data_IF_493042199623
#
_entry.id   IF_493042199623
#
_cell.length_a   1.000
_cell.length_b   1.000
_cell.length_c   1.000
_cell.angle_alpha   90.00
_cell.angle_beta   90.00
_cell.angle_gamma   90.00
#
_symmetry.space_group_name_H-M   'P 1'
#
loop_
_entity.id
_entity.type
_entity.pdbx_description
1 polymer ?
#
# COMPACT_ATOMS: atom_id res chain seq x y z
N UNK A 1 0.60 14.43 3.98
CA UNK A 1 1.80 13.61 4.98
C UNK A 1 2.13 12.49 4.46
N UNK A 2 3.09 12.05 4.47
CA UNK A 2 3.79 11.19 3.65
C UNK A 2 4.55 9.83 4.84
N UNK A 3 3.97 9.21 5.12
CA UNK A 3 4.36 8.18 6.08
C UNK A 3 5.69 7.24 5.48
N UNK A 4 6.47 7.23 6.26
CA UNK A 4 7.47 6.27 5.60
C UNK A 4 7.23 4.79 5.47
N UNK A 5 8.03 4.08 5.13
CA UNK A 5 7.52 2.68 4.63
C UNK A 5 8.27 2.14 6.04
N UNK A 6 7.75 0.89 6.27
CA UNK A 6 8.77 -0.19 7.46
C UNK A 6 9.54 -0.54 6.86
N UNK A 7 10.61 -0.55 8.26
CA UNK A 7 12.19 -0.97 7.64
C UNK A 7 12.38 -2.33 6.67
N UNK A 8 11.36 -3.18 7.18
CA UNK A 8 11.50 -4.52 6.28
C UNK A 8 11.31 -4.55 4.61
N UNK A 9 11.31 -3.25 4.36
CA UNK A 9 10.85 -2.92 2.96
C UNK A 9 11.94 -3.06 2.13
N UNK A 10 12.91 -2.66 2.73
CA UNK A 10 14.59 -2.73 2.22
C UNK A 10 15.44 -3.83 1.52
N UNK A 11 14.89 -5.08 2.58
CA UNK A 11 15.16 -6.44 2.07
C UNK A 11 14.49 -6.89 0.69
N UNK A 12 12.86 -6.23 0.96
CA UNK A 12 12.20 -6.58 -0.11
C UNK A 12 12.02 -5.85 -1.66
N UNK A 13 13.21 -5.14 -1.39
CA UNK A 13 12.89 -4.06 -2.53
C UNK A 13 12.11 -4.51 -4.09
N UNK A 14 13.20 -5.64 -4.43
CA UNK A 14 12.64 -6.43 -6.36
C UNK A 14 10.92 -6.65 -6.10
N UNK A 15 10.81 -7.10 -4.64
CA UNK A 15 9.15 -8.11 -4.51
C UNK A 15 7.92 -6.79 -5.12
N UNK A 16 8.93 -5.25 -4.25
CA UNK A 16 7.73 -4.31 -4.09
C UNK A 16 7.64 -3.70 -5.40
N UNK A 17 8.97 -3.57 -6.05
CA UNK A 17 9.04 -3.28 -7.68
C UNK A 17 7.88 -4.51 -9.10
N UNK A 18 8.54 -5.70 -8.21
CA UNK A 18 7.38 -6.56 -9.46
C UNK A 18 6.17 -6.29 -9.20
N UNK A 19 5.66 -6.33 -7.93
CA UNK A 19 4.09 -5.85 -7.58
C UNK A 19 3.61 -4.27 -7.90
N UNK A 20 4.53 -3.70 -7.92
CA UNK A 20 3.68 -2.25 -8.63
C UNK A 20 3.81 -2.02 -10.17
N UNK A 21 4.99 -3.44 -10.62
CA UNK A 21 4.91 -3.35 -12.02
C UNK A 21 3.48 -3.98 -12.69
N UNK A 22 3.07 -4.85 -11.63
CA UNK A 22 2.31 -6.08 -12.35
C UNK A 22 0.74 -5.31 -11.91
N UNK A 23 0.76 -4.07 -10.99
CA UNK A 23 -0.79 -3.79 -11.10
C UNK A 23 -0.41 -2.47 -12.43
N UNK A 24 0.44 -2.04 -12.33
CA UNK A 24 0.86 -0.98 -13.73
C UNK A 24 -0.40 -1.85 -15.04
N UNK A 25 0.70 -2.63 -15.24
CA UNK A 25 0.40 -3.87 -16.26
C UNK A 25 -1.16 -4.26 -16.48
N UNK A 26 -1.77 -4.78 -15.33
CA UNK A 26 -3.41 -4.76 -15.11
C UNK A 26 -3.77 -3.67 -15.44
N UNK A 27 -3.40 -2.44 -15.30
CA UNK A 27 -4.37 -0.98 -15.05
C UNK A 27 -5.26 -0.94 -13.48
N UNK A 28 -4.36 -1.98 -12.28
CA UNK A 28 -5.13 -1.47 -11.32
C UNK A 28 -4.33 -0.25 -10.35
N UNK A 29 -3.05 0.50 -11.03
CA UNK A 29 -2.61 1.16 -10.73
C UNK A 29 -2.68 2.00 -12.08
N UNK A 30 -2.15 3.36 -11.60
CA UNK A 30 -1.57 4.33 -12.44
C UNK A 30 -0.77 5.55 -12.27
N UNK A 31 0.64 5.94 -12.68
CA UNK A 31 1.62 7.27 -12.10
C UNK A 31 2.93 6.41 -13.01
N UNK A 32 3.93 7.11 -12.02
CA UNK A 32 3.95 8.06 -11.16
C UNK A 32 3.14 9.25 -11.29
N UNK A 33 3.09 9.73 -10.15
CA UNK A 33 2.09 11.03 -10.35
C UNK A 33 3.42 11.78 -9.31
N UNK A 34 3.11 13.49 -9.70
CA UNK A 34 3.47 14.61 -8.57
C UNK A 34 2.67 14.62 -7.57
N UNK A 35 2.65 15.38 -6.26
CA UNK A 35 1.74 15.54 -5.23
C UNK A 35 0.75 16.53 -6.08
N UNK A 36 1.20 17.66 -7.15
CA UNK A 36 0.39 18.09 -7.78
C UNK A 36 -0.67 17.44 -8.94
N UNK A 37 -0.06 16.74 -9.45
CA UNK A 37 -0.88 16.04 -10.20
C UNK A 37 -1.61 15.05 -9.95
N UNK A 38 -1.78 14.79 -8.81
CA UNK A 38 -2.72 13.84 -7.88
C UNK A 38 -3.68 14.41 -7.20
N UNK A 39 -3.40 15.63 -6.74
CA UNK A 39 -4.27 16.73 -6.02
C UNK A 39 -5.21 17.59 -7.62
N UNK A 40 -4.46 17.64 -8.63
CA UNK A 40 -5.61 18.23 -9.81
C UNK A 40 -6.25 17.18 -10.16
N UNK A 41 -6.32 15.89 -10.24
CA UNK A 41 -7.14 14.74 -10.68
C UNK A 41 -7.95 14.20 -9.84
N UNK A 42 -7.59 13.86 -8.50
CA UNK A 42 -8.36 13.42 -7.32
C UNK A 42 -8.29 14.33 -6.74
N UNK A 43 -8.13 15.39 -6.24
CA UNK A 43 -8.40 16.48 -5.15
C UNK A 43 -7.58 15.80 -4.05
N UNK A 44 -8.08 15.93 -2.65
CA UNK A 44 -7.50 15.76 -1.22
C UNK A 44 -7.85 14.27 -1.23
N UNK A 45 -6.52 13.96 -0.98
CA UNK A 45 -6.07 12.15 -0.79
C UNK A 45 -5.56 12.26 -0.28
N UNK A 46 -5.62 10.62 0.73
CA UNK A 46 -4.60 9.51 1.76
C UNK A 46 -3.51 9.18 1.08
N UNK A 47 -2.50 9.04 1.91
CA UNK A 47 -1.24 8.37 1.43
C UNK A 47 -1.03 7.47 2.49
N UNK A 48 -0.41 5.69 2.09
CA UNK A 48 -0.41 5.00 3.30
C UNK A 48 0.99 4.24 3.02
N UNK A 49 1.83 3.77 3.76
CA UNK A 49 2.80 3.10 3.97
C UNK A 49 2.53 1.57 3.14
N UNK A 50 4.05 1.02 2.14
CA UNK A 50 3.36 -0.77 2.33
C UNK A 50 3.88 -1.61 3.04
N UNK A 51 3.09 -2.58 3.81
CA UNK A 51 3.60 -3.45 4.66
C UNK A 51 4.32 -4.44 3.69
N UNK A 52 4.97 -5.26 4.35
CA UNK A 52 5.26 -6.51 3.44
C UNK A 52 4.88 -7.83 4.86
N UNK A 53 4.48 -8.50 4.10
CA UNK A 53 4.43 -9.90 4.90
C UNK A 53 5.04 -11.14 4.00
N UNK A 54 5.79 -11.73 5.25
CA UNK A 54 6.67 -13.53 4.79
C UNK A 54 5.65 -14.27 5.14
N UNK A 55 5.42 -15.08 4.38
CA UNK A 55 5.01 -16.10 4.86
C UNK A 55 5.20 -17.53 4.35
N UNK A 56 5.87 -18.54 5.11
CA UNK A 56 6.07 -19.47 4.38
C UNK A 56 4.91 -20.61 4.16
N UNK A 57 4.67 -20.79 2.89
CA UNK A 57 3.44 -21.55 2.69
C UNK A 57 3.79 -23.28 2.18
N UNK A 58 4.61 -23.69 2.13
CA UNK A 58 5.09 -25.17 2.02
C UNK A 58 6.36 -25.86 2.76
N UNK A 59 6.58 -26.63 3.58
CA UNK A 59 7.74 -26.90 4.05
C UNK A 59 8.94 -27.43 2.79
N UNK A 60 9.81 -26.44 2.63
CA UNK A 60 10.71 -26.96 1.78
C UNK A 60 11.02 -26.02 0.61
N UNK A 61 9.69 -25.12 0.82
CA UNK A 61 9.94 -24.03 -0.16
C UNK A 61 10.43 -22.84 0.17
N UNK A 62 10.66 -21.96 -1.17
CA UNK A 62 11.62 -20.13 -0.64
C UNK A 62 9.75 -19.98 -0.25
N UNK A 63 9.94 -18.77 1.07
CA UNK A 63 8.64 -18.35 2.26
C UNK A 63 8.43 -17.09 0.44
N UNK A 64 6.79 -17.26 0.44
CA UNK A 64 5.78 -16.11 -0.24
C UNK A 64 6.24 -14.61 0.48
N UNK A 65 6.29 -13.81 -0.22
CA UNK A 65 6.21 -12.52 0.04
C UNK A 65 4.80 -11.83 -0.82
N UNK A 66 4.17 -10.90 0.24
CA UNK A 66 2.84 -10.42 -0.17
C UNK A 66 3.24 -8.98 0.52
N UNK A 67 3.36 -7.81 -0.14
CA UNK A 67 3.36 -6.65 -0.92
C UNK A 67 1.68 -6.37 -0.66
N UNK A 68 1.15 -5.13 0.66
CA UNK A 68 0.12 -4.50 0.74
C UNK A 68 0.06 -3.18 1.26
N UNK A 69 -0.98 -2.26 0.96
CA UNK A 69 -1.00 -0.90 1.38
C UNK A 69 -1.21 -1.64 2.69
N UNK A 70 -0.86 -0.50 3.73
CA UNK A 70 -1.36 -0.90 5.44
C UNK A 70 -2.25 0.51 5.73
N UNK A 71 -3.75 0.43 5.11
CA UNK A 71 -4.49 0.99 5.88
C UNK A 71 -5.39 1.24 7.07
N UNK A 72 -4.83 0.25 7.59
CA UNK A 72 -4.99 0.45 9.56
C UNK A 72 -3.57 1.34 9.85
N UNK A 73 -2.96 1.72 9.12
CA UNK A 73 -1.80 2.34 9.81
C UNK A 73 -1.93 3.58 10.54
N UNK A 74 -1.69 3.78 11.48
CA UNK A 74 -2.13 5.18 12.37
C UNK A 74 -0.80 5.83 12.25
N UNK A 75 -0.97 6.86 11.33
CA UNK A 75 -0.01 8.21 11.68
C UNK A 75 0.16 9.37 13.03
N UNK A 76 1.12 9.71 12.84
CA UNK A 76 1.05 10.52 13.94
C UNK A 76 -0.15 11.24 14.57
N UNK A 77 -1.23 11.74 13.46
CA UNK A 77 -2.57 11.83 14.45
C UNK A 77 -3.50 10.61 14.87
N UNK A 78 -2.96 9.52 14.72
CA UNK A 78 -3.80 8.58 15.28
C UNK A 78 -4.54 8.23 14.63
N UNK A 79 -4.92 8.82 13.39
CA UNK A 79 -6.52 8.82 12.55
C UNK A 79 -5.39 7.24 11.06
N UNK A 80 -6.34 6.35 10.99
CA UNK A 80 -5.54 5.31 10.24
C UNK A 80 -6.92 5.92 8.72
N UNK A 81 -6.61 4.95 7.44
CA UNK A 81 -7.72 5.12 6.93
C UNK A 81 -8.71 4.64 6.74
N UNK A 82 -9.12 3.25 7.38
CA UNK A 82 -9.74 2.56 7.73
C UNK A 82 -10.69 3.39 8.85
N UNK A 83 -10.16 3.97 9.69
CA UNK A 83 -10.94 4.85 10.17
C UNK A 83 -11.61 6.13 9.80
N UNK A 84 -11.40 6.54 8.66
CA UNK A 84 -12.15 7.05 7.59
C UNK A 84 -12.85 6.72 6.50
N UNK A 85 -13.18 5.16 6.68
CA UNK A 85 -14.14 4.72 6.25
C UNK A 85 -15.15 4.52 6.82
N UNK A 86 -16.64 5.08 6.51
CA UNK A 86 -17.75 4.14 7.44
C UNK A 86 -18.06 3.16 6.44
N UNK A 87 -18.41 1.92 7.61
CA UNK A 87 -19.10 0.59 7.44
C UNK A 87 -20.13 0.71 7.10
N UNK A 88 -21.57 1.77 7.48
CA UNK A 88 -22.74 1.87 7.38
C UNK A 88 -22.71 2.27 5.74
N UNK A 89 -22.12 2.86 5.24
CA UNK A 89 -21.91 3.47 4.05
C UNK A 89 -22.01 1.95 3.07
N UNK A 90 -21.83 0.96 3.24
CA UNK A 90 -20.85 0.00 2.35
C UNK A 90 -21.75 -1.31 2.71
N UNK A 91 -23.34 -1.20 3.23
CA UNK A 91 -24.42 -2.62 3.34
C UNK A 91 -23.97 -3.67 3.15
N UNK A 92 -23.43 -5.26 3.36
CA UNK A 92 -23.18 -5.98 2.75
C UNK A 92 -24.27 -7.44 3.04
#
# INVERSE_FOLDING_TARGET
>A
FIPPNHCNILDCHNAIHEYISDKLCLGHMSGPFSFEQLYYKIRAFCTSPFQIVIKQVMAGSPPKIWVCCNLSYKGPLCLSIDNQINSDDFPT
#
